data_IF_023761821608
#
_entry.id   IF_023761821608
#
_cell.length_a   1.000
_cell.length_b   1.000
_cell.length_c   1.000
_cell.angle_alpha   90.00
_cell.angle_beta   90.00
_cell.angle_gamma   90.00
#
_symmetry.space_group_name_H-M   'P 1'
#
loop_
_entity.id
_entity.type
_entity.pdbx_description
1 polymer ?
#
# COMPACT_ATOMS: atom_id res chain seq x y z
N UNK A 1 52.56 19.30 -44.66
CA UNK A 1 52.02 18.19 -44.81
C UNK A 1 52.13 17.67 -43.29
N UNK A 2 50.80 18.19 -42.61
CA UNK A 2 50.03 17.88 -41.20
C UNK A 2 49.62 16.30 -41.58
N UNK A 3 50.41 15.70 -40.45
CA UNK A 3 50.28 14.57 -40.39
C UNK A 3 48.70 14.75 -39.17
N UNK A 4 47.95 14.66 -39.20
CA UNK A 4 46.81 14.84 -38.26
C UNK A 4 46.97 13.49 -36.81
N UNK A 5 46.73 14.17 -35.80
CA UNK A 5 46.94 13.09 -34.89
C UNK A 5 45.82 11.32 -34.69
N UNK A 6 45.88 10.74 -34.81
CA UNK A 6 44.88 9.77 -34.95
C UNK A 6 44.06 10.04 -33.64
N UNK A 7 42.94 10.30 -34.28
CA UNK A 7 41.90 10.86 -33.32
C UNK A 7 41.90 9.60 -32.22
N UNK A 8 42.21 9.46 -31.03
CA UNK A 8 42.15 8.43 -31.00
C UNK A 8 40.56 7.68 -30.21
N UNK A 9 39.51 6.79 -30.75
CA UNK A 9 38.52 6.42 -30.84
C UNK A 9 38.03 6.78 -29.34
N UNK A 10 36.20 7.30 -29.81
CA UNK A 10 35.76 7.98 -28.78
C UNK A 10 35.72 7.28 -27.72
N UNK A 11 35.63 5.80 -27.12
CA UNK A 11 35.88 5.02 -26.03
C UNK A 11 37.00 4.79 -25.46
N UNK A 12 38.48 5.15 -26.43
CA UNK A 12 39.86 5.10 -25.92
C UNK A 12 40.09 6.45 -24.91
N UNK A 13 39.25 7.64 -25.25
CA UNK A 13 39.31 8.59 -24.05
C UNK A 13 38.52 7.96 -23.19
N UNK A 14 39.71 9.00 -21.82
CA UNK A 14 39.05 8.57 -20.71
C UNK A 14 37.83 8.14 -20.22
N UNK A 15 37.49 7.82 -19.94
CA UNK A 15 35.75 7.33 -19.07
C UNK A 15 35.54 9.09 -18.41
N UNK A 16 34.56 9.32 -19.08
CA UNK A 16 34.25 11.10 -17.90
C UNK A 16 33.77 10.45 -17.14
N UNK A 17 34.50 10.31 -15.61
CA UNK A 17 34.20 9.83 -14.67
C UNK A 17 32.66 10.15 -14.14
N UNK A 18 31.99 9.88 -14.75
CA UNK A 18 30.26 10.33 -14.27
C UNK A 18 30.14 11.10 -12.79
N UNK A 19 31.05 10.19 -11.78
CA UNK A 19 31.45 10.72 -10.51
C UNK A 19 31.91 11.85 -10.26
N UNK A 20 32.65 12.56 -11.03
CA UNK A 20 33.42 14.16 -11.08
C UNK A 20 31.83 15.34 -10.78
N UNK A 21 30.89 14.92 -11.39
CA UNK A 21 29.69 15.59 -11.45
C UNK A 21 29.16 15.51 -9.73
N UNK A 22 28.91 14.61 -9.23
CA UNK A 22 28.70 14.40 -7.39
C UNK A 22 29.94 15.60 -6.80
N UNK A 23 29.24 16.63 -6.29
CA UNK A 23 29.90 16.99 -5.24
C UNK A 23 29.83 16.74 -4.21
N UNK A 24 30.91 16.63 -3.42
CA UNK A 24 30.74 15.87 -2.45
C UNK A 24 30.41 17.75 -1.64
N UNK A 25 30.08 17.21 -0.22
CA UNK A 25 29.43 18.42 0.72
C UNK A 25 31.17 18.83 1.28
N UNK A 26 30.86 20.02 2.80
CA UNK A 26 32.45 20.21 3.08
C UNK A 26 32.60 18.99 4.05
N UNK A 27 31.85 18.25 4.26
CA UNK A 27 32.06 16.95 5.07
C UNK A 27 32.33 15.70 4.21
N UNK A 28 32.80 15.71 2.71
CA UNK A 28 33.22 14.63 1.97
C UNK A 28 31.38 13.40 2.08
N UNK A 29 30.30 14.14 1.98
CA UNK A 29 29.42 12.76 2.25
C UNK A 29 28.84 13.38 1.26
N UNK A 30 27.83 12.73 0.35
CA UNK A 30 26.59 12.92 -0.99
C UNK A 30 25.18 12.47 -0.50
N UNK A 31 25.38 12.63 0.97
CA UNK A 31 24.13 12.30 1.41
C UNK A 31 22.87 13.43 1.54
N UNK A 32 23.23 14.88 1.25
CA UNK A 32 22.59 16.05 1.50
C UNK A 32 21.50 16.18 0.32
N UNK A 33 22.39 15.69 -1.26
CA UNK A 33 21.78 15.79 -2.47
C UNK A 33 20.97 14.36 -2.72
N UNK A 34 21.57 13.23 -2.39
CA UNK A 34 20.41 12.39 -2.29
C UNK A 34 19.26 12.32 -1.71
N UNK A 35 19.08 13.12 -0.35
CA UNK A 35 17.63 13.57 0.44
C UNK A 35 17.26 14.62 0.12
N UNK A 36 17.53 15.34 -0.94
CA UNK A 36 16.81 16.37 -1.53
C UNK A 36 16.13 16.09 -2.65
N UNK A 37 16.87 15.38 -3.94
CA UNK A 37 16.30 14.29 -4.89
C UNK A 37 15.00 13.48 -3.74
N UNK A 38 15.24 12.87 -2.96
CA UNK A 38 14.42 11.76 -2.51
C UNK A 38 13.17 12.61 -2.18
N UNK A 39 13.18 14.06 -1.53
CA UNK A 39 12.40 14.91 -0.82
C UNK A 39 11.34 15.81 -2.02
N UNK A 40 11.72 15.58 -2.78
CA UNK A 40 11.43 15.92 -4.43
C UNK A 40 10.41 15.35 -5.25
N UNK A 41 10.93 14.05 -5.00
CA UNK A 41 9.95 12.88 -5.47
C UNK A 41 8.60 12.65 -4.70
N UNK A 42 8.97 12.58 -3.38
CA UNK A 42 7.80 12.58 -2.47
C UNK A 42 6.49 13.71 -2.26
N UNK A 43 7.25 15.06 -2.27
CA UNK A 43 6.63 15.81 -2.59
C UNK A 43 5.51 16.30 -3.54
N UNK A 44 6.49 15.46 -5.08
CA UNK A 44 5.56 15.56 -6.36
C UNK A 44 4.29 14.72 -6.41
N UNK A 45 4.65 13.63 -5.40
CA UNK A 45 3.43 12.34 -5.16
C UNK A 45 2.38 13.08 -4.33
N UNK A 46 2.58 14.10 -3.12
CA UNK A 46 1.97 14.64 -2.64
C UNK A 46 0.74 15.87 -3.39
N UNK A 47 1.80 16.36 -4.43
CA UNK A 47 1.12 17.58 -5.03
C UNK A 47 -0.12 16.48 -5.98
N UNK A 48 0.45 15.23 -7.11
CA UNK A 48 -0.43 14.43 -7.77
C UNK A 48 -1.22 13.74 -7.09
N UNK A 49 -1.53 13.67 -5.82
CA UNK A 49 -2.75 12.96 -5.16
C UNK A 49 -3.99 14.06 -4.68
N UNK A 50 -3.19 14.91 -5.01
CA UNK A 50 -4.66 16.01 -4.53
C UNK A 50 -6.03 16.49 -5.11
N UNK A 51 -6.36 15.32 -4.93
CA UNK A 51 -8.20 15.31 -5.64
C UNK A 51 -9.10 14.85 -4.39
N UNK A 52 -10.29 16.09 -4.32
CA UNK A 52 -11.20 15.79 -3.30
C UNK A 52 -12.16 14.50 -4.46
N UNK A 53 -12.03 13.93 -4.29
CA UNK A 53 -12.67 12.71 -5.15
C UNK A 53 -13.33 11.52 -4.25
N UNK A 54 -14.86 11.06 -4.61
CA UNK A 54 -14.79 9.73 -3.96
C UNK A 54 -13.70 8.37 -3.69
N UNK A 55 -13.96 8.34 -3.09
CA UNK A 55 -12.59 6.88 -2.62
C UNK A 55 -13.34 5.87 -2.05
N UNK A 56 -13.14 4.43 -2.92
CA UNK A 56 -13.39 3.24 -2.21
C UNK A 56 -13.24 3.07 -0.80
N UNK A 57 -13.40 2.76 0.45
CA UNK A 57 -12.88 2.96 1.52
C UNK A 57 -13.14 1.45 1.84
N UNK A 58 -14.49 0.35 1.63
CA UNK A 58 -13.80 -0.92 1.66
C UNK A 58 -13.97 -1.50 0.51
N UNK A 59 -12.67 -1.63 0.77
CA UNK A 59 -11.72 -2.49 -0.05
C UNK A 59 -11.45 -4.48 -0.14
N UNK A 60 -11.53 -4.89 -0.82
CA UNK A 60 -10.89 -6.53 -0.70
C UNK A 60 -9.93 -6.10 -1.90
N UNK A 61 -8.86 -6.82 -1.14
CA UNK A 61 -7.74 -6.71 -1.96
C UNK A 61 -7.46 -8.35 -2.10
N UNK A 62 -7.21 -8.80 -3.25
CA UNK A 62 -6.14 -10.43 -3.38
C UNK A 62 -4.83 -9.43 -4.06
N UNK A 63 -3.63 -10.08 -3.04
CA UNK A 63 -2.12 -10.12 -3.32
C UNK A 63 -1.94 -11.80 -4.34
N UNK A 64 -1.86 -11.44 -5.23
CA UNK A 64 -0.91 -12.26 -6.12
C UNK A 64 0.26 -12.50 -6.24
N UNK A 65 1.22 -13.45 -5.34
CA UNK A 65 2.77 -13.01 -5.72
C UNK A 65 2.96 -14.08 -6.48
N UNK A 66 3.74 -14.12 -7.28
CA UNK A 66 4.88 -14.81 -8.45
C UNK A 66 5.90 -15.63 -7.74
N UNK A 67 5.81 -16.94 -7.68
CA UNK A 67 6.77 -17.50 -7.29
C UNK A 67 7.53 -18.86 -8.46
N UNK A 68 7.80 -18.00 -9.25
CA UNK A 68 8.39 -18.56 -10.63
C UNK A 68 9.64 -18.53 -10.28
N UNK A 69 10.69 -19.61 -11.34
CA UNK A 69 12.20 -19.36 -11.51
C UNK A 69 12.59 -18.11 -11.62
N UNK A 70 11.77 -17.47 -11.83
CA UNK A 70 12.66 -15.95 -11.96
C UNK A 70 12.74 -15.40 -10.65
N UNK A 71 12.49 -15.38 -9.78
CA UNK A 71 12.29 -15.05 -8.03
C UNK A 71 13.22 -15.95 -6.99
N UNK A 72 14.14 -16.48 -8.45
CA UNK A 72 15.19 -17.16 -7.40
C UNK A 72 16.51 -15.98 -7.59
N UNK A 73 16.42 -15.26 -8.78
CA UNK A 73 17.32 -13.82 -9.19
C UNK A 73 18.30 -12.97 -8.02
N UNK A 74 19.07 -12.35 -8.01
CA UNK A 74 19.71 -11.60 -7.15
C UNK A 74 19.39 -10.45 -7.45
N UNK A 75 18.68 -10.18 -8.10
CA UNK A 75 18.27 -8.34 -8.56
C UNK A 75 18.22 -7.82 -7.27
N UNK A 76 17.56 -8.44 -6.38
CA UNK A 76 17.52 -7.40 -4.87
C UNK A 76 17.52 -8.61 -4.06
N UNK A 77 18.69 -7.82 -3.05
CA UNK A 77 19.45 -8.96 -1.91
C UNK A 77 18.26 -9.06 -1.21
N UNK A 78 18.46 -10.43 -0.24
CA UNK A 78 19.27 -11.59 -1.07
C UNK A 78 18.48 -12.51 -2.24
N UNK A 79 17.48 -12.60 -2.40
CA UNK A 79 16.46 -13.03 -3.72
C UNK A 79 15.29 -12.14 -3.80
N UNK A 80 15.08 -12.21 -5.12
CA UNK A 80 13.82 -11.55 -5.47
C UNK A 80 12.36 -11.80 -4.45
N UNK A 81 12.18 -12.90 -4.19
CA UNK A 81 11.05 -13.35 -3.49
C UNK A 81 11.33 -13.29 -2.12
N UNK A 82 12.46 -13.01 -1.24
CA UNK A 82 12.40 -12.81 -0.19
C UNK A 82 12.46 -10.96 0.00
N UNK A 83 13.15 -10.30 -0.80
CA UNK A 83 13.07 -8.92 -0.58
C UNK A 83 11.85 -8.49 -1.01
N UNK A 84 10.88 -8.99 -1.75
CA UNK A 84 9.36 -9.09 -2.06
C UNK A 84 8.34 -9.22 -0.72
N UNK A 85 8.53 -10.28 -0.11
CA UNK A 85 7.44 -10.90 0.77
C UNK A 85 8.66 -10.17 2.25
N UNK A 86 9.74 -9.42 2.33
CA UNK A 86 10.33 -8.56 3.52
C UNK A 86 9.29 -7.09 2.57
N UNK A 87 9.34 -6.21 1.85
CA UNK A 87 8.46 -5.56 1.78
C UNK A 87 6.60 -5.61 1.77
N UNK A 88 6.28 -6.67 1.57
CA UNK A 88 5.16 -7.64 2.29
C UNK A 88 4.62 -7.37 3.58
N UNK A 89 6.02 -7.12 4.59
CA UNK A 89 6.00 -7.39 6.00
C UNK A 89 6.62 -6.93 6.46
N UNK A 90 5.36 -6.03 7.66
CA UNK A 90 4.05 -5.89 7.86
C UNK A 90 3.73 -4.99 6.55
N UNK A 91 2.37 -5.59 6.03
CA UNK A 91 1.95 -5.06 4.65
C UNK A 91 1.01 -3.98 5.44
N UNK A 92 1.50 -2.81 4.76
CA UNK A 92 0.82 -1.34 5.26
C UNK A 92 0.09 -1.66 4.57
N UNK A 93 -0.94 -1.94 3.52
CA UNK A 93 -2.20 -2.21 3.31
C UNK A 93 -3.19 -2.93 4.39
N UNK A 94 -2.95 -3.71 5.56
CA UNK A 94 -3.98 -3.68 6.24
C UNK A 94 -4.44 -3.11 7.46
N UNK A 95 -3.87 -1.94 7.52
CA UNK A 95 -5.24 -0.88 8.42
C UNK A 95 -6.12 -0.18 7.79
N UNK A 96 -6.53 -0.72 6.71
CA UNK A 96 -7.70 0.25 6.19
C UNK A 96 -8.21 -0.59 5.19
N UNK A 97 -7.84 -1.90 4.74
CA UNK A 97 -8.82 -3.36 3.88
C UNK A 97 -9.90 -4.01 4.50
N UNK A 98 -11.39 -3.87 4.48
CA UNK A 98 -11.64 -4.70 5.23
C UNK A 98 -11.18 -6.34 4.91
N UNK A 99 -10.72 -6.75 3.94
CA UNK A 99 -10.16 -8.43 3.89
C UNK A 99 -9.18 -8.08 2.69
N UNK A 100 -7.87 -8.78 3.32
CA UNK A 100 -7.00 -9.55 2.31
C UNK A 100 -6.62 -10.86 1.91
N UNK A 101 -6.58 -11.08 0.70
CA UNK A 101 -6.49 -12.45 0.42
C UNK A 101 -4.55 -12.65 -0.20
N UNK A 102 -4.19 -14.05 0.04
CA UNK A 102 -3.29 -13.87 -0.18
C UNK A 102 -3.07 -15.35 -1.74
N UNK A 103 -2.84 -15.33 -2.78
CA UNK A 103 -2.51 -15.98 -4.18
C UNK A 103 -0.97 -16.32 -4.33
N UNK A 104 -0.42 -17.17 -4.48
CA UNK A 104 0.80 -17.85 -5.15
C UNK A 104 0.72 -18.30 -6.21
N UNK A 105 1.27 -17.92 -7.14
CA UNK A 105 1.59 -18.81 -8.43
C UNK A 105 2.90 -19.27 -8.65
N UNK A 106 2.77 -20.80 -9.03
CA UNK A 106 3.74 -21.91 -8.87
C UNK A 106 3.33 -23.08 -9.96
N UNK A 107 4.85 -23.26 -10.90
CA UNK A 107 4.35 -24.39 -11.68
C UNK A 107 3.01 -24.36 -12.51
N UNK A 108 2.78 -23.16 -13.33
CA UNK A 108 1.46 -22.95 -13.93
C UNK A 108 0.34 -22.83 -13.76
N UNK A 109 0.09 -23.08 -11.94
CA UNK A 109 -0.90 -23.01 -10.91
C UNK A 109 -0.94 -21.83 -9.94
N UNK A 110 -2.26 -21.53 -9.50
CA UNK A 110 -2.10 -20.75 -8.57
C UNK A 110 -2.55 -21.35 -7.31
N UNK A 111 -2.36 -20.88 -6.18
CA UNK A 111 -2.59 -21.70 -5.25
C UNK A 111 -3.34 -20.46 -4.00
N UNK A 112 -4.36 -20.60 -3.05
CA UNK A 112 -4.86 -19.49 -2.24
C UNK A 112 -3.68 -20.00 -0.85
N UNK A 113 -2.96 -19.13 -0.80
CA UNK A 113 -2.26 -19.15 0.65
C UNK A 113 -3.19 -18.72 1.76
N UNK A 114 -3.40 -17.43 1.59
CA UNK A 114 -5.06 -17.07 2.82
C UNK A 114 -5.99 -16.79 2.09
N UNK A 115 -7.14 -16.89 2.84
CA UNK A 115 -8.03 -16.37 2.58
C UNK A 115 -8.70 -15.33 2.71
N UNK A 116 -9.51 -14.45 2.11
CA UNK A 116 -10.04 -13.21 2.09
C UNK A 116 -10.39 -12.83 3.87
N UNK A 117 -9.16 -12.08 4.34
CA UNK A 117 -9.65 -11.99 5.83
C UNK A 117 -9.14 -10.84 6.50
N UNK A 118 -9.75 -10.37 7.48
CA UNK A 118 -8.74 -9.17 7.73
C UNK A 118 -8.01 -9.22 8.88
N UNK A 119 -7.41 -10.47 9.55
CA UNK A 119 -6.66 -10.76 10.35
C UNK A 119 -4.84 -10.72 10.12
N UNK A 120 -4.15 -9.65 10.32
CA UNK A 120 -2.87 -9.71 9.91
C UNK A 120 -1.72 -10.59 10.14
N UNK A 121 -2.31 -10.86 11.01
CA UNK A 121 -1.21 -12.11 12.28
C UNK A 121 -1.33 -13.29 10.89
N UNK A 122 -2.49 -13.94 10.63
CA UNK A 122 -2.57 -15.16 9.83
C UNK A 122 -2.22 -14.68 8.51
N UNK A 123 -1.95 -13.88 7.88
CA UNK A 123 -1.34 -13.28 6.76
C UNK A 123 0.17 -13.31 6.96
N UNK A 124 0.96 -12.69 7.80
CA UNK A 124 2.26 -12.86 8.27
C UNK A 124 2.66 -13.99 8.68
N UNK A 125 1.81 -15.00 9.19
CA UNK A 125 2.14 -15.91 9.51
C UNK A 125 2.65 -17.01 8.12
N UNK A 126 1.63 -16.65 7.42
CA UNK A 126 1.53 -17.47 5.89
C UNK A 126 2.63 -17.06 4.92
N UNK A 127 2.97 -15.45 5.15
CA UNK A 127 3.81 -14.98 4.57
C UNK A 127 5.58 -15.57 4.83
N UNK A 128 5.27 -15.34 6.48
CA UNK A 128 6.97 -15.99 6.77
C UNK A 128 6.90 -17.59 6.07
N UNK A 129 5.84 -18.32 6.24
CA UNK A 129 5.71 -19.83 5.85
C UNK A 129 6.24 -19.87 4.17
N UNK A 130 5.95 -18.83 3.74
CA UNK A 130 5.83 -18.91 2.11
C UNK A 130 7.58 -18.34 1.95
N UNK A 131 8.20 -18.04 2.58
CA UNK A 131 9.90 -17.88 2.73
C UNK A 131 11.07 -18.79 2.13
N UNK A 132 9.89 -20.46 2.77
CA UNK A 132 11.01 -21.39 2.54
C UNK A 132 10.55 -22.23 1.50
N UNK A 133 9.52 -21.55 0.57
CA UNK A 133 8.95 -22.23 -0.50
C UNK A 133 9.62 -22.14 -1.89
N UNK A 134 10.39 -23.22 -2.50
CA UNK A 134 10.87 -23.46 -3.39
C UNK A 134 10.51 -22.64 -4.63
N UNK A 135 10.85 -21.51 -5.42
CA UNK A 135 10.25 -21.20 -6.66
C UNK A 135 10.71 -22.22 -7.91
N UNK A 136 9.65 -22.37 -8.12
CA UNK A 136 9.90 -23.20 -9.34
C UNK A 136 8.95 -22.85 -10.74
N UNK A 137 8.86 -23.51 -11.74
CA UNK A 137 8.34 -23.42 -12.97
C UNK A 137 7.94 -22.01 -13.31
N UNK A 138 6.71 -22.20 -13.95
CA UNK A 138 6.30 -20.54 -14.49
C UNK A 138 4.98 -20.36 -13.98
N UNK A 139 4.79 -18.62 -13.90
CA UNK A 139 3.06 -18.17 -13.11
C UNK A 139 2.21 -18.58 -14.31
N UNK A 140 1.25 -18.47 -13.63
CA UNK A 140 -0.18 -18.36 -14.29
C UNK A 140 -0.87 -17.69 -13.98
N UNK A 141 -1.34 -16.28 -14.70
CA UNK A 141 -2.12 -14.96 -14.41
C UNK A 141 -3.61 -15.43 -14.89
N UNK A 142 -3.66 -16.58 -15.52
CA UNK A 142 -5.16 -16.74 -15.48
C UNK A 142 -5.86 -17.68 -14.89
N UNK A 143 -5.16 -18.29 -14.26
CA UNK A 143 -5.42 -19.29 -12.70
C UNK A 143 -6.06 -18.76 -11.61
N UNK A 144 -4.69 -17.51 -11.40
CA UNK A 144 -4.94 -16.74 -9.83
C UNK A 144 -5.60 -15.69 -10.23
N UNK A 145 -5.98 -15.35 -11.16
CA UNK A 145 -7.19 -14.07 -11.61
C UNK A 145 -8.57 -14.87 -11.77
N UNK A 146 -8.55 -16.00 -12.17
CA UNK A 146 -9.98 -16.72 -12.26
C UNK A 146 -10.17 -17.07 -10.81
N UNK A 147 -9.61 -17.86 -10.09
CA UNK A 147 -9.43 -18.31 -8.80
C UNK A 147 -9.54 -16.74 -7.60
N UNK A 148 -9.72 -15.49 -8.08
CA UNK A 148 -9.69 -13.81 -7.15
C UNK A 148 -11.07 -13.92 -7.64
N UNK A 149 -11.17 -14.12 -9.14
CA UNK A 149 -12.64 -13.37 -10.06
C UNK A 149 -13.87 -14.69 -9.10
N UNK A 150 -13.43 -15.78 -8.95
CA UNK A 150 -14.77 -16.32 -8.18
C UNK A 150 -15.02 -15.97 -6.91
N UNK A 151 -14.15 -15.55 -6.02
CA UNK A 151 -14.53 -15.27 -4.39
C UNK A 151 -14.84 -13.80 -4.46
N UNK A 152 -14.34 -12.53 -5.52
CA UNK A 152 -14.83 -11.49 -5.88
C UNK A 152 -16.07 -10.89 -6.40
N UNK A 153 -16.66 -12.27 -6.95
CA UNK A 153 -18.42 -12.34 -7.29
C UNK A 153 -19.01 -12.16 -6.55
N UNK A 154 -18.82 -12.92 -5.60
CA UNK A 154 -19.72 -12.94 -4.59
C UNK A 154 -20.54 -11.64 -3.49
N UNK A 155 -19.06 -10.84 -4.00
CA UNK A 155 -18.69 -9.43 -2.98
C UNK A 155 -19.60 -8.81 -3.20
N UNK A 156 -20.52 -7.65 -2.18
CA UNK A 156 -21.58 -6.52 -2.30
C UNK A 156 -20.77 -5.62 -3.63
N UNK A 157 -21.81 -5.10 -4.22
CA UNK A 157 -21.36 -3.84 -5.56
C UNK A 157 -20.95 -2.52 -4.81
N UNK A 158 -21.11 -2.47 -3.67
CA UNK A 158 -20.38 -1.23 -3.09
C UNK A 158 -18.86 -1.40 -2.32
N UNK A 159 -19.01 -2.75 -2.06
CA UNK A 159 -16.90 -2.45 -2.04
C UNK A 159 -15.89 -2.51 -3.56
N UNK A 160 -14.79 -2.21 -2.94
CA UNK A 160 -13.72 -1.95 -3.84
C UNK A 160 -13.31 -3.71 -4.62
N UNK A 161 -13.54 -3.91 -5.14
CA UNK A 161 -12.72 -5.04 -5.81
C UNK A 161 -11.78 -4.74 -6.62
N UNK A 162 -10.31 -5.48 -5.61
CA UNK A 162 -9.11 -5.00 -6.34
C UNK A 162 -7.91 -6.21 -6.46
N UNK A 163 -7.22 -6.47 -6.97
CA UNK A 163 -6.01 -7.42 -7.22
C UNK A 163 -4.99 -6.57 -7.61
N UNK A 164 -4.08 -6.57 -6.62
CA UNK A 164 -2.42 -6.57 -6.90
C UNK A 164 -1.70 -7.68 -7.09
N UNK A 165 -1.33 -7.69 -8.36
CA UNK A 165 0.07 -8.80 -8.71
C UNK A 165 1.15 -8.36 -8.58
N UNK A 166 2.04 -8.91 -8.07
CA UNK A 166 3.42 -8.74 -7.91
C UNK A 166 4.26 -10.07 -8.94
N UNK A 167 4.70 -9.25 -10.09
CA UNK A 167 5.65 -10.51 -11.20
C UNK A 167 6.74 -10.09 -11.39
N UNK A 168 7.52 -11.51 -11.21
CA UNK A 168 8.65 -11.43 -12.16
C UNK A 168 9.14 -12.29 -13.31
N UNK A 169 7.98 -12.54 -13.55
CA UNK A 169 8.58 -13.79 -15.19
C UNK A 169 8.36 -12.71 -16.06
N UNK A 170 8.93 -12.75 -17.06
CA UNK A 170 8.62 -12.11 -18.26
C UNK A 170 7.66 -12.59 -18.97
N UNK A 171 7.46 -14.23 -19.03
CA UNK A 171 6.45 -14.76 -19.81
C UNK A 171 5.38 -15.34 -18.79
N UNK A 172 3.90 -15.50 -18.76
CA UNK A 172 3.11 -16.04 -18.61
C UNK A 172 2.33 -16.68 -19.07
N UNK A 173 2.28 -17.97 -18.56
CA UNK A 173 2.23 -19.57 -19.18
C UNK A 173 0.48 -20.10 -18.63
N UNK A 174 -0.21 -19.63 -19.40
CA UNK A 174 -1.73 -19.68 -19.17
C UNK A 174 -2.85 -20.39 -20.19
N UNK A 175 -3.53 -21.76 -19.41
CA UNK A 175 -4.00 -22.91 -20.42
C UNK A 175 -5.48 -22.19 -21.03
N UNK A 176 -5.27 -20.84 -21.40
CA UNK A 176 -7.05 -20.65 -21.95
C UNK A 176 -6.49 -18.74 -22.34
N UNK A 177 -7.48 -18.28 -23.10
CA UNK A 177 -7.68 -16.98 -23.25
C UNK A 177 -7.26 -16.06 -22.21
N UNK A 178 -6.82 -15.24 -22.11
CA UNK A 178 -6.37 -14.03 -20.92
C UNK A 178 -7.32 -13.11 -21.39
N UNK A 179 -7.60 -12.90 -22.92
CA UNK A 179 -8.04 -11.26 -23.57
C UNK A 179 -9.61 -11.97 -23.06
N UNK A 180 -10.27 -13.05 -22.71
CA UNK A 180 -11.75 -13.05 -22.36
C UNK A 180 -11.98 -12.75 -20.77
N UNK A 181 -10.83 -13.18 -20.01
CA UNK A 181 -11.10 -12.55 -18.71
C UNK A 181 -10.88 -11.40 -18.24
N UNK A 182 -10.14 -10.84 -19.30
CA UNK A 182 -9.69 -9.30 -19.40
C UNK A 182 -11.23 -8.69 -19.20
N UNK A 183 -12.13 -8.39 -20.05
CA UNK A 183 -13.39 -8.56 -20.45
C UNK A 183 -14.68 -8.89 -19.19
N UNK A 184 -14.32 -9.94 -19.00
CA UNK A 184 -15.22 -10.82 -17.39
C UNK A 184 -14.53 -9.64 -16.71
N UNK A 185 -13.35 -9.28 -16.17
CA UNK A 185 -12.93 -8.49 -15.20
C UNK A 185 -13.58 -7.27 -15.46
N UNK A 186 -13.59 -6.88 -16.04
CA UNK A 186 -14.35 -5.47 -16.81
C UNK A 186 -15.64 -5.43 -16.29
N UNK A 187 -16.77 -6.43 -16.75
CA UNK A 187 -18.07 -6.25 -16.28
C UNK A 187 -18.46 -6.55 -14.91
N UNK A 188 -17.24 -7.51 -14.14
CA UNK A 188 -17.40 -7.56 -12.60
C UNK A 188 -16.84 -6.10 -12.00
N UNK A 189 -16.50 -5.09 -13.03
CA UNK A 189 -15.93 -4.07 -12.13
C UNK A 189 -15.07 -4.53 -10.96
N UNK A 190 -13.63 -5.33 -11.68
CA UNK A 190 -12.37 -5.59 -10.68
C UNK A 190 -11.72 -4.79 -11.01
N UNK A 191 -10.65 -3.89 -10.22
CA UNK A 191 -9.89 -3.39 -10.60
C UNK A 191 -8.49 -4.12 -10.55
N UNK A 192 -7.34 -4.52 -11.63
CA UNK A 192 -6.46 -4.95 -11.29
C UNK A 192 -4.92 -4.09 -11.36
N UNK A 193 -4.43 -4.15 -10.64
CA UNK A 193 -2.78 -3.21 -10.56
C UNK A 193 -1.59 -4.13 -10.40
N UNK A 194 -0.92 -4.13 -11.30
CA UNK A 194 0.69 -4.85 -11.49
C UNK A 194 1.63 -4.15 -10.97
N UNK A 195 2.33 -4.71 -10.29
CA UNK A 195 3.85 -4.08 -10.05
C UNK A 195 4.92 -5.00 -11.16
N UNK A 196 5.35 -5.14 -11.91
CA UNK A 196 6.57 -5.43 -12.73
C UNK A 196 8.15 -5.62 -11.59
N UNK A 197 8.84 -6.73 -11.33
CA UNK A 197 10.01 -6.67 -11.25
C UNK A 197 11.56 -5.92 -11.82
N UNK A 198 11.42 -6.59 -12.93
CA UNK A 198 12.02 -6.14 -13.94
C UNK A 198 11.82 -5.10 -15.23
N UNK A 199 11.20 -5.47 -15.73
CA UNK A 199 10.58 -5.30 -17.16
C UNK A 199 8.67 -4.73 -17.34
N UNK A 200 8.64 -4.62 -17.97
CA UNK A 200 7.05 -4.26 -18.80
C UNK A 200 6.60 -5.58 -19.20
N UNK A 201 5.65 -6.04 -18.78
CA UNK A 201 5.00 -6.87 -19.83
C UNK A 201 3.86 -6.42 -20.71
N UNK A 202 3.64 -6.66 -22.21
CA UNK A 202 2.39 -5.79 -22.33
C UNK A 202 1.16 -6.30 -22.68
N UNK A 203 1.18 -8.00 -22.15
CA UNK A 203 -0.39 -8.51 -21.47
C UNK A 203 -0.69 -7.79 -20.59
N UNK A 204 0.05 -7.33 -19.51
CA UNK A 204 -0.19 -6.86 -18.32
C UNK A 204 -0.61 -5.11 -18.15
N UNK A 205 0.32 -4.85 -19.04
CA UNK A 205 -0.48 -3.30 -19.46
C UNK A 205 -1.75 -2.79 -20.10
N UNK A 206 -2.11 -4.08 -21.22
CA UNK A 206 -3.35 -4.27 -21.75
C UNK A 206 -4.19 -4.65 -20.84
N UNK A 207 -4.07 -5.55 -19.87
CA UNK A 207 -4.98 -5.75 -18.69
C UNK A 207 -5.28 -4.68 -17.79
N UNK A 208 -4.15 -3.80 -17.13
CA UNK A 208 -4.44 -2.80 -15.89
C UNK A 208 -5.20 -1.61 -16.59
N UNK A 209 -4.67 -1.45 -17.79
CA UNK A 209 -5.63 -0.33 -18.65
C UNK A 209 -7.15 -0.75 -18.68
N UNK A 210 -7.25 -1.64 -18.71
CA UNK A 210 -8.60 -2.22 -19.32
C UNK A 210 -9.50 -2.15 -18.11
N UNK A 211 -8.68 -2.52 -17.48
CA UNK A 211 -9.66 -2.64 -16.21
C UNK A 211 -9.24 -1.11 -15.32
N UNK A 212 -8.45 -0.21 -15.57
CA UNK A 212 -8.51 1.13 -14.92
C UNK A 212 -7.38 0.98 -13.62
N UNK A 213 -6.74 -0.20 -13.81
CA UNK A 213 -5.16 -0.10 -12.55
C UNK A 213 -4.13 0.32 -13.10
N UNK A 214 -2.88 -0.03 -12.55
CA UNK A 214 -1.68 1.07 -12.69
C UNK A 214 -1.20 -0.30 -12.66
N UNK A 215 0.16 -0.39 -13.74
CA UNK A 215 1.33 -1.29 -14.21
C UNK A 215 2.72 -0.35 -13.79
N UNK A 216 3.12 -0.16 -12.97
CA UNK A 216 4.51 0.36 -12.46
C UNK A 216 5.63 -0.82 -12.42
N UNK A 217 6.88 -0.39 -12.98
CA UNK A 217 7.85 -1.32 -12.98
C UNK A 217 8.57 -0.88 -11.93
N UNK A 218 9.26 -2.04 -11.26
CA UNK A 218 10.21 -2.06 -9.89
C UNK A 218 11.91 -0.85 -10.69
N UNK A 219 13.00 -0.54 -9.54
CA UNK A 219 13.86 0.32 -9.85
C UNK A 219 14.64 -0.42 -9.15
N UNK A 220 14.51 0.03 -7.95
CA UNK A 220 15.00 -0.48 -6.53
C UNK A 220 14.22 -0.74 -5.16
N UNK A 221 14.92 -1.39 -4.34
CA UNK A 221 13.67 -1.56 -2.90
C UNK A 221 13.16 -0.76 -2.43
N UNK A 222 13.73 0.68 -2.58
CA UNK A 222 13.01 1.95 -2.13
C UNK A 222 11.91 1.96 -3.34
N UNK A 223 12.19 1.77 -4.19
CA UNK A 223 10.71 2.49 -5.42
C UNK A 223 9.31 1.69 -5.26
N UNK A 224 9.91 0.24 -4.91
CA UNK A 224 8.75 -0.89 -4.88
C UNK A 224 8.24 -0.70 -3.15
N UNK A 225 8.74 -0.38 -2.19
CA UNK A 225 8.18 0.02 -0.66
C UNK A 225 7.26 1.37 -1.31
N UNK A 226 7.65 2.21 -1.59
CA UNK A 226 6.96 3.45 -2.82
C UNK A 226 5.44 3.56 -2.94
N UNK A 227 5.77 2.04 -4.36
CA UNK A 227 4.62 2.04 -5.29
C UNK A 227 3.59 1.06 -4.39
N UNK A 228 4.50 0.53 -3.50
CA UNK A 228 3.25 -0.61 -2.26
C UNK A 228 2.33 0.51 -1.80
N UNK A 229 3.05 1.81 -1.11
CA UNK A 229 2.64 2.84 -0.25
C UNK A 229 1.54 3.39 -1.22
N UNK A 230 1.64 3.79 -2.47
CA UNK A 230 0.63 4.27 -2.99
C UNK A 230 -0.79 3.62 -3.30
N UNK A 231 -0.48 2.04 -3.50
CA UNK A 231 -1.53 1.21 -3.46
C UNK A 231 -2.50 1.06 -1.86
N UNK A 232 -1.98 1.52 -0.89
CA UNK A 232 -2.41 1.83 0.33
C UNK A 232 -3.56 2.52 0.60
N UNK A 233 -3.36 3.47 -0.26
CA UNK A 233 -4.57 4.77 -0.14
C UNK A 233 -5.49 4.35 -1.12
N UNK A 234 -6.89 4.25 -0.62
CA UNK A 234 -7.73 4.19 -1.20
C UNK A 234 -7.74 4.48 -2.53
N UNK A 235 -7.99 3.32 -3.72
CA UNK A 235 -7.72 4.21 -5.06
C UNK A 235 -9.86 5.36 -5.47
N UNK A 236 -9.56 6.11 -6.00
CA UNK A 236 -11.13 6.92 -6.47
C UNK A 236 -11.78 5.60 -7.09
N UNK A 237 -12.96 5.80 -6.55
CA UNK A 237 -14.26 4.82 -7.17
C UNK A 237 -14.19 5.70 -8.50
N UNK A 238 -14.78 4.85 -9.21
CA UNK A 238 -15.30 4.77 -10.44
C UNK A 238 -16.87 5.71 -10.41
N UNK A 239 -17.38 6.47 -10.76
CA UNK A 239 -18.56 7.24 -11.19
C UNK A 239 -20.02 5.81 -11.11
N UNK A 240 -19.67 5.06 -12.00
CA UNK A 240 -20.28 3.80 -11.63
C UNK A 240 -20.37 2.94 -10.19
N UNK A 241 -19.69 3.26 -9.57
CA UNK A 241 -19.83 2.42 -7.96
C UNK A 241 -21.18 2.81 -7.39
N UNK A 242 -22.07 1.90 -6.93
CA UNK A 242 -23.06 2.04 -5.76
C UNK A 242 -22.84 2.61 -4.81
N UNK A 243 -23.17 3.64 -4.56
CA UNK A 243 -22.89 4.19 -2.87
C UNK A 243 -24.66 3.74 -2.23
N UNK A 244 -24.06 2.86 -1.40
CA UNK A 244 -25.27 2.36 -0.87
C UNK A 244 -24.86 2.05 1.12
N UNK A 245 -25.52 2.88 1.67
CA UNK A 245 -25.78 2.57 3.61
C UNK A 245 -25.29 1.51 3.66
N UNK A 246 -24.44 1.02 4.50
CA UNK A 246 -24.58 -0.59 5.22
C UNK A 246 -24.41 -0.43 6.12
N UNK A 247 -25.25 -1.24 7.09
CA UNK A 247 -25.16 -1.37 8.64
C UNK A 247 -24.05 -1.79 8.97
N UNK A 248 -23.46 -1.05 10.05
CA UNK A 248 -22.09 -1.54 10.97
C UNK A 248 -22.52 -1.98 12.30
N UNK A 249 -21.97 -2.72 12.87
CA UNK A 249 -22.07 -2.96 14.36
C UNK A 249 -20.83 -2.52 15.18
N UNK A 250 -21.06 -1.48 16.09
CA UNK A 250 -20.11 -1.49 16.90
C UNK A 250 -20.17 -2.24 18.36
N UNK A 251 -19.32 -3.57 18.27
CA UNK A 251 -19.28 -4.05 19.67
C UNK A 251 -18.59 -3.10 20.78
N UNK A 252 -19.38 -3.64 22.00
CA UNK A 252 -18.81 -3.34 23.05
C UNK A 252 -17.39 -4.27 23.65
N UNK A 253 -16.13 -3.51 24.09
CA UNK A 253 -15.42 -4.67 24.65
C UNK A 253 -15.79 -5.06 26.37
N UNK A 254 -15.97 -6.32 26.12
CA UNK A 254 -16.50 -6.65 27.57
C UNK A 254 -15.65 -7.44 28.18
N UNK A 255 -14.66 -6.96 29.51
CA UNK A 255 -13.76 -7.65 30.28
C UNK A 255 -14.69 -8.44 31.23
N UNK A 256 -15.17 -9.38 31.04
CA UNK A 256 -15.38 -10.38 32.55
C UNK A 256 -13.80 -10.51 33.20
N UNK A 257 -14.13 -9.96 34.64
CA UNK A 257 -12.70 -11.21 35.60
C UNK A 257 -13.65 -12.29 36.19
N UNK A 258 -12.30 -13.13 36.12
CA UNK A 258 -12.11 -14.31 36.97
C UNK A 258 -13.41 -14.10 38.35
N UNK A 259 -13.09 -12.55 39.42
CA UNK A 259 -13.78 -12.39 40.17
C UNK A 259 -15.94 -12.15 40.07
N UNK A 260 -16.25 -11.87 38.77
CA UNK A 260 -17.48 -11.44 38.61
C UNK A 260 -18.28 -13.00 38.44
N UNK A 261 -19.28 -13.30 39.43
CA UNK A 261 -20.05 -14.75 39.17
C UNK A 261 -20.28 -15.29 38.31
N UNK A 262 -21.07 -13.88 37.41
CA UNK A 262 -21.32 -14.18 35.50
C UNK A 262 -20.12 -14.42 34.61
N UNK A 263 -19.36 -14.69 35.00
CA UNK A 263 -18.14 -14.64 34.05
C UNK A 263 -18.33 -15.82 33.39
N UNK A 264 -19.11 -16.25 32.63
CA UNK A 264 -18.99 -17.73 31.15
C UNK A 264 -17.74 -17.59 30.65
N UNK A 265 -17.07 -18.69 30.46
CA UNK A 265 -16.10 -18.64 29.59
C UNK A 265 -16.81 -19.01 28.09
N UNK A 266 -16.45 -18.24 27.08
CA UNK A 266 -16.94 -18.61 25.79
C UNK A 266 -15.98 -18.54 24.85
N UNK A 267 -15.82 -19.56 23.79
CA UNK A 267 -15.29 -19.39 22.74
C UNK A 267 -15.92 -18.45 21.57
N UNK A 268 -14.43 -17.79 21.14
CA UNK A 268 -14.48 -17.04 20.27
C UNK A 268 -14.97 -17.67 18.81
N UNK A 269 -16.06 -16.52 17.96
CA UNK A 269 -16.71 -17.39 16.72
C UNK A 269 -15.38 -16.67 15.66
N UNK A 270 -14.34 -16.28 15.72
CA UNK A 270 -13.40 -15.80 14.91
C UNK A 270 -11.76 -17.11 15.20
N UNK A 271 -11.99 -17.80 16.08
CA UNK A 271 -11.19 -19.25 16.21
C UNK A 271 -11.14 -20.33 15.20
N UNK A 272 -12.99 -20.46 14.95
CA UNK A 272 -13.63 -21.83 14.36
C UNK A 272 -12.71 -22.21 13.21
N UNK A 273 -12.26 -21.29 12.41
CA UNK A 273 -11.48 -21.18 11.49
C UNK A 273 -9.68 -21.60 11.72
N UNK A 274 -9.01 -22.21 13.15
CA UNK A 274 -7.74 -21.70 13.38
C UNK A 274 -7.78 -23.17 14.31
N UNK A 275 -6.18 -23.71 14.00
CA UNK A 275 -6.31 -24.76 14.46
C UNK A 275 -6.12 -25.10 16.32
N UNK A 276 -6.66 -24.50 16.67
CA UNK A 276 -6.80 -24.01 18.10
C UNK A 276 -8.20 -23.68 19.01
N UNK A 277 -9.30 -24.02 19.07
CA UNK A 277 -10.26 -22.91 19.55
C UNK A 277 -9.95 -22.13 21.24
N UNK A 278 -9.68 -21.18 21.22
CA UNK A 278 -9.28 -20.62 22.41
C UNK A 278 -10.19 -19.92 23.36
N UNK A 279 -10.20 -21.00 24.49
CA UNK A 279 -11.29 -20.10 25.95
C UNK A 279 -11.07 -19.05 25.97
N UNK A 280 -11.60 -17.83 26.06
CA UNK A 280 -11.52 -16.51 26.24
C UNK A 280 -12.51 -16.26 27.63
N UNK A 281 -12.03 -15.27 28.45
CA UNK A 281 -13.34 -14.31 29.42
C UNK A 281 -13.58 -13.24 28.47
N UNK A 282 -12.40 -12.28 28.46
CA UNK A 282 -12.48 -11.00 27.59
C UNK A 282 -13.02 -11.43 25.97
N UNK A 283 -14.15 -10.53 25.61
CA UNK A 283 -14.09 -10.21 24.40
C UNK A 283 -15.19 -9.28 23.49
N UNK A 284 -15.21 -9.03 22.65
CA UNK A 284 -16.01 -8.16 21.60
C UNK A 284 -17.40 -8.84 21.11
N UNK A 285 -18.83 -8.49 22.00
CA UNK A 285 -19.88 -8.90 21.46
C UNK A 285 -20.36 -8.14 20.72
N UNK A 286 -21.35 -9.08 19.60
CA UNK A 286 -21.90 -8.63 18.50
C UNK A 286 -22.88 -7.97 18.76
N UNK A 287 -23.47 -6.89 18.71
CA UNK A 287 -25.14 -5.98 18.85
C UNK A 287 -25.98 -6.85 18.35
N UNK A 288 -26.08 -7.45 17.42
CA UNK A 288 -27.21 -8.24 16.96
C UNK A 288 -27.61 -9.92 17.54
N UNK A 289 -26.36 -10.40 16.81
CA UNK A 289 -26.58 -12.32 17.68
C UNK A 289 -25.85 -12.19 19.31
N UNK A 290 -25.15 -10.87 19.89
CA UNK A 290 -24.60 -11.80 21.06
C UNK A 290 -23.26 -12.20 20.55
N UNK A 291 -22.60 -12.77 19.66
CA UNK A 291 -21.63 -13.77 19.36
C UNK A 291 -20.34 -12.62 19.75
N UNK A 292 -19.48 -13.54 20.15
CA UNK A 292 -17.67 -13.26 20.73
C UNK A 292 -17.26 -13.53 19.38
N UNK A 293 -16.19 -12.37 19.98
CA UNK A 293 -15.59 -12.07 18.65
C UNK A 293 -13.81 -11.65 19.69
N UNK A 294 -12.95 -12.20 19.59
CA UNK A 294 -11.62 -12.00 20.16
C UNK A 294 -10.82 -10.16 19.59
N UNK A 295 -10.95 -10.66 18.37
CA UNK A 295 -10.63 -9.38 17.54
C UNK A 295 -11.50 -8.81 16.59
N UNK A 296 -11.08 -7.17 16.06
CA UNK A 296 -11.98 -6.78 15.32
C UNK A 296 -10.67 -6.27 14.38
N UNK A 297 -11.17 -5.33 13.08
CA UNK A 297 -12.50 -5.62 12.40
C UNK A 297 -13.14 -7.31 11.59
N UNK A 298 -14.04 -7.40 12.18
CA UNK A 298 -14.69 -8.62 11.07
C UNK A 298 -15.78 -8.76 10.92
N UNK A 299 -16.80 -9.47 9.87
CA UNK A 299 -17.85 -10.39 9.35
C UNK A 299 -18.10 -11.00 10.39
N UNK A 300 -19.25 -10.83 11.01
CA UNK A 300 -19.78 -11.58 11.73
C UNK A 300 -20.35 -12.58 11.30
N UNK A 301 -20.19 -14.18 11.29
CA UNK A 301 -20.53 -15.49 10.66
C UNK A 301 -21.49 -15.55 11.10
N UNK A 302 -22.54 -15.59 11.80
CA UNK A 302 -23.93 -15.53 12.31
C UNK A 302 -25.25 -14.69 12.19
N UNK A 303 -24.62 -13.55 11.76
CA UNK A 303 -25.98 -12.46 11.45
C UNK A 303 -25.47 -11.79 10.11
N UNK A 304 -23.84 -11.55 9.59
CA UNK A 304 -23.44 -11.16 8.43
C UNK A 304 -23.02 -9.41 8.86
N UNK A 305 -23.24 -9.43 9.85
CA UNK A 305 -23.27 -7.92 10.20
C UNK A 305 -21.53 -7.54 10.16
N UNK A 306 -21.27 -6.15 10.01
CA UNK A 306 -19.73 -6.13 10.10
C UNK A 306 -19.22 -5.25 11.38
N UNK A 307 -18.75 -6.01 11.98
CA UNK A 307 -18.43 -5.44 13.16
C UNK A 307 -16.98 -4.15 13.18
N UNK A 308 -16.86 -3.27 13.28
CA UNK A 308 -15.84 -2.33 13.45
C UNK A 308 -15.75 -1.68 15.04
N UNK A 309 -14.74 -1.05 15.31
CA UNK A 309 -14.57 -0.12 16.45
C UNK A 309 -14.71 1.54 15.86
N UNK A 310 -14.91 2.45 16.40
CA UNK A 310 -14.97 3.54 16.32
C UNK A 310 -13.66 4.25 16.15
N UNK A 311 -12.23 3.88 16.70
CA UNK A 311 -11.01 4.23 16.20
C UNK A 311 -10.56 3.65 14.83
N UNK A 312 -11.03 2.51 14.33
CA UNK A 312 -10.95 2.06 13.13
C UNK A 312 -11.32 2.94 11.94
N UNK A 313 -12.29 3.30 11.85
CA UNK A 313 -13.20 4.23 11.09
C UNK A 313 -12.28 5.64 11.44
N UNK A 314 -11.76 6.01 12.76
CA UNK A 314 -11.28 7.19 13.02
C UNK A 314 -9.99 7.11 12.25
N UNK A 315 -9.11 6.11 12.30
CA UNK A 315 -8.07 6.14 10.90
C UNK A 315 -8.47 6.68 10.00
N UNK A 316 -9.47 6.21 9.35
CA UNK A 316 -9.64 6.63 7.82
C UNK A 316 -9.82 7.72 7.83
N UNK A 317 -10.16 8.70 8.13
CA UNK A 317 -10.63 9.92 8.02
C UNK A 317 -9.90 11.09 7.24
N UNK A 318 -8.54 10.85 7.38
CA UNK A 318 -7.45 11.71 6.63
C UNK A 318 -7.24 11.44 5.16
N UNK A 319 -7.87 10.06 4.77
CA UNK A 319 -8.28 10.08 3.79
C UNK A 319 -9.23 10.65 2.89
N UNK A 320 -10.38 11.03 3.75
CA UNK A 320 -11.60 11.55 3.32
C UNK A 320 -11.46 13.40 3.44
N UNK A 321 -9.78 13.68 4.25
CA UNK A 321 -9.89 14.95 4.30
C UNK A 321 -8.42 15.11 3.97
N UNK A 322 -8.22 14.94 3.14
CA UNK A 322 -6.46 15.34 2.92
C UNK A 322 -6.17 16.52 2.93
N UNK A 323 -4.99 16.96 3.81
CA UNK A 323 -4.10 18.22 3.87
C UNK A 323 -3.59 18.29 2.76
N UNK A 324 -3.89 20.14 2.38
CA UNK A 324 -3.63 20.96 1.40
C UNK A 324 -1.66 20.60 1.43
N UNK A 325 -1.23 20.79 0.20
CA UNK A 325 0.07 20.65 0.01
C UNK A 325 0.61 22.35 0.81
N UNK A 326 1.75 22.20 1.00
CA UNK A 326 2.25 23.59 1.58
C UNK A 326 2.90 24.20 0.25
N UNK A 327 2.74 25.74 0.42
CA UNK A 327 3.08 26.48 -0.90
C UNK A 327 4.92 26.86 -0.34
N UNK A 328 5.49 26.41 -1.28
CA UNK A 328 7.17 26.92 -1.37
C UNK A 328 7.17 28.10 -1.38
N UNK A 329 8.30 28.46 -0.77
CA UNK A 329 8.10 30.18 -0.83
C UNK A 329 9.95 30.38 -0.12
N UNK A 330 10.75 31.43 -1.17
CA UNK A 330 12.39 31.34 -0.76
C UNK A 330 12.38 31.84 0.69
N UNK A 331 13.01 31.90 1.44
CA UNK A 331 13.63 32.57 2.83
C UNK A 331 13.58 33.74 2.55
N UNK A 332 13.97 34.81 1.31
CA UNK A 332 14.32 35.84 1.34
C UNK A 332 12.90 36.92 1.53
N UNK A 333 11.57 36.34 1.46
CA UNK A 333 10.19 36.61 1.17
C UNK A 333 9.88 36.63 3.15
N UNK A 334 10.34 36.04 4.21
CA UNK A 334 9.90 35.63 5.30
C UNK A 334 10.93 36.54 6.35
N UNK A 335 10.47 37.27 6.88
CA UNK A 335 10.83 38.14 8.15
C UNK A 335 11.30 37.37 9.30
N UNK A 336 10.07 35.79 9.91
CA UNK A 336 10.46 35.53 10.65
C UNK A 336 11.35 34.21 10.42
N UNK A 337 12.52 33.93 11.06
CA UNK A 337 13.21 32.54 10.71
C UNK A 337 13.34 31.77 11.82
N UNK A 338 11.88 31.46 12.00
CA UNK A 338 11.78 30.01 13.36
C UNK A 338 10.32 29.35 12.33
N UNK A 339 10.49 28.32 12.38
CA UNK A 339 9.37 27.12 11.83
C UNK A 339 8.67 27.06 13.09
N UNK A 340 7.43 27.15 13.34
CA UNK A 340 6.30 27.20 14.30
C UNK A 340 6.24 25.84 14.81
N UNK A 341 6.31 24.40 13.82
CA UNK A 341 6.21 22.98 14.46
C UNK A 341 7.57 22.79 15.36
N UNK A 342 8.95 23.18 14.90
CA UNK A 342 10.22 22.88 15.88
C UNK A 342 10.72 23.85 16.76
N UNK A 343 9.82 24.76 16.18
CA UNK A 343 11.04 26.06 16.63
C UNK A 343 12.39 26.33 16.64
N UNK A 344 12.64 25.35 15.73
CA UNK A 344 13.91 25.47 14.48
C UNK A 344 14.29 26.88 14.03
N UNK A 345 15.26 26.78 14.17
CA UNK A 345 15.70 28.21 12.98
C UNK A 345 16.01 27.84 11.39
N UNK A 346 15.10 28.51 10.73
CA UNK A 346 15.26 27.57 9.24
C UNK A 346 16.71 28.14 8.63
N UNK A 347 17.12 27.34 7.86
CA UNK A 347 18.46 26.99 7.39
C UNK A 347 18.02 26.79 5.87
N UNK A 348 17.44 26.55 5.72
CA UNK A 348 17.23 25.72 4.32
C UNK A 348 16.60 26.60 3.30
N UNK A 349 17.07 26.61 2.08
CA UNK A 349 17.22 27.55 1.10
C UNK A 349 15.18 27.53 0.52
N UNK A 350 14.34 26.82 0.95
CA UNK A 350 13.01 26.90 0.60
C UNK A 350 12.59 26.93 2.29
N UNK A 351 10.67 27.51 2.23
CA UNK A 351 10.01 27.83 3.43
C UNK A 351 9.05 27.01 2.87
N UNK A 352 8.33 26.41 4.20
CA UNK A 352 6.61 25.90 3.38
C UNK A 352 5.65 26.27 4.06
N UNK A 353 4.62 27.28 3.59
CA UNK A 353 3.58 27.63 4.07
C UNK A 353 2.22 27.23 4.00
N UNK A 354 1.87 27.25 4.84
CA UNK A 354 0.19 26.31 4.91
C UNK A 354 -0.64 26.80 4.51
N UNK A 355 -1.25 26.72 3.41
CA UNK A 355 -2.40 27.71 2.34
C UNK A 355 -3.87 28.15 3.04
N UNK A 356 -4.14 27.67 4.87
CA UNK A 356 -4.80 28.02 5.79
C UNK A 356 -4.78 28.77 6.52
N UNK A 357 -3.74 28.60 7.09
CA UNK A 357 -3.09 29.33 8.54
C UNK A 357 -1.83 30.17 8.39
N UNK A 358 -1.10 30.69 6.96
CA UNK A 358 -0.02 30.91 6.41
C UNK A 358 1.62 30.30 7.23
N UNK A 359 0.96 29.81 8.42
CA UNK A 359 1.94 29.48 9.06
C UNK A 359 3.48 28.70 8.44
N UNK A 360 4.68 29.18 8.63
CA UNK A 360 6.07 28.62 7.96
C UNK A 360 6.46 27.55 9.19
N UNK A 361 7.22 26.56 8.31
CA UNK A 361 7.20 25.46 8.74
C UNK A 361 8.78 25.03 7.61
N UNK A 362 9.65 24.34 8.27
CA UNK A 362 10.98 23.93 7.75
C UNK A 362 10.33 22.40 6.70
N UNK A 363 11.65 21.55 6.03
CA UNK A 363 11.21 20.69 5.30
C UNK A 363 11.11 19.19 5.90
N UNK A 364 11.40 19.79 7.23
CA UNK A 364 11.31 18.34 8.19
C UNK A 364 10.02 17.94 8.60
N UNK A 365 9.31 19.37 9.12
CA UNK A 365 8.05 19.32 9.87
C UNK A 365 6.86 19.18 8.68
N UNK A 366 7.39 20.03 7.36
CA UNK A 366 6.42 19.71 5.91
C UNK A 366 6.52 17.96 6.11
N UNK A 367 7.32 17.47 5.75
CA UNK A 367 7.35 16.12 5.83
C UNK A 367 6.45 14.90 7.22
N UNK A 368 7.03 15.33 7.82
CA UNK A 368 6.49 14.87 9.05
C UNK A 368 4.60 15.31 9.19
N UNK A 369 4.21 16.61 9.05
CA UNK A 369 2.48 16.46 8.64
C UNK A 369 2.31 15.83 7.66
N UNK A 370 2.50 16.52 6.55
CA UNK A 370 1.95 15.03 5.59
C UNK A 370 1.86 13.84 5.31
N UNK A 371 3.11 12.80 6.13
CA UNK A 371 3.34 11.24 6.04
C UNK A 371 3.13 11.05 7.28
N UNK A 372 2.76 11.53 8.47
CA UNK A 372 2.33 10.86 10.01
C UNK A 372 1.35 11.92 10.48
N UNK A 373 1.16 13.30 10.62
CA UNK A 373 -0.07 13.78 11.41
C UNK A 373 -1.03 13.63 10.46
N UNK A 374 -0.91 13.98 9.04
CA UNK A 374 -2.15 14.70 7.87
C UNK A 374 -2.78 15.52 8.15
N UNK A 375 -2.62 16.70 9.61
CA UNK A 375 -3.14 17.26 9.84
C UNK A 375 -2.35 18.85 10.18
N UNK A 376 -2.23 19.86 9.72
CA UNK A 376 -1.68 20.83 10.16
C UNK A 376 -1.95 21.43 11.63
N UNK A 377 -0.85 21.18 12.89
CA UNK A 377 -1.06 21.69 14.25
C UNK A 377 -1.79 23.19 13.83
N UNK A 378 -1.33 24.24 13.33
CA UNK A 378 -1.69 25.55 13.68
C UNK A 378 -2.84 25.83 13.01
N UNK A 379 -3.45 24.65 12.49
CA UNK A 379 -4.59 25.05 11.55
C UNK A 379 -6.23 24.32 13.37
N UNK A 380 -5.29 23.81 13.65
CA UNK A 380 -6.35 23.48 14.78
C UNK A 380 -6.56 24.51 16.04
N UNK A 381 -5.28 25.22 16.14
CA UNK A 381 -5.41 26.63 17.56
C UNK A 381 -5.93 27.71 16.75
N UNK A 382 -5.84 28.27 15.53
CA UNK A 382 -6.06 29.24 14.63
C UNK A 382 -7.59 28.95 14.27
N UNK A 383 -8.42 30.26 14.78
CA UNK A 383 -9.50 30.24 13.93
C UNK A 383 -9.45 29.93 12.69
N UNK A 384 -10.11 29.17 11.73
CA UNK A 384 -10.28 28.89 10.07
C UNK A 384 -10.86 30.52 9.89
N UNK A 385 -9.48 31.35 9.50
CA UNK A 385 -10.41 31.81 8.48
C UNK A 385 -11.31 32.25 7.25
N UNK A 386 -12.35 32.61 7.78
CA UNK A 386 -13.91 32.24 6.84
C UNK A 386 -13.52 33.09 5.35
#
# INVERSE_FOLDING_TARGET
MDEEPERAKRWEGGYERTWEVLKEDESGSLRASVEEILYQAKRKRVMETHGQVRLGMMRHLYVVIDCSRSMEDQDLKPNRLSSTLKVLHPPPTFSTSKGVGIITTKNKRAEKLTELAGNPKKHVAALRKAVDTVCAGEPSLYNALSLAVHTLKHMPGHTSREVLIVLSSLTTCDPSNIYELIKTLKSLKVRVSVIGLSAEVRVCTVLTRETGGFYHVILDESHFKELLMLHVKPPPASASSECSLIRMGFPQHCVASLSDQDAKPSFSMSQLDGDSPGLSLSGYFCPQCHAKYTELPVECKVCGLTLVSAPHLARSFHHLFPLQAFTESPVEQHTDRSCQGCQGRLKDRSVFSCPSCFSSFCMDCDLFIHDSLHCCPCCIHGPSVS
#
